data_IF_279837680892
#
_entry.id   IF_279837680892
#
_cell.length_a   1.000
_cell.length_b   1.000
_cell.length_c   1.000
_cell.angle_alpha   90.00
_cell.angle_beta   90.00
_cell.angle_gamma   90.00
#
_symmetry.space_group_name_H-M   'P 1'
#
loop_
_entity.id
_entity.type
_entity.pdbx_description
1 polymer ?
#
# COMPACT_ATOMS: atom_id res chain seq x y z
N UNK A 1 -6.45 -44.89 -43.14
CA UNK A 1 -6.54 -44.52 -41.71
C UNK A 1 -6.06 -43.78 -41.32
N UNK A 2 -5.71 -42.81 -41.06
CA UNK A 2 -4.81 -41.45 -40.17
C UNK A 2 -5.49 -41.44 -39.26
N UNK A 3 -4.56 -41.45 -37.96
CA UNK A 3 -4.76 -41.27 -36.63
C UNK A 3 -5.44 -40.15 -36.18
N UNK A 4 -6.36 -40.09 -34.97
CA UNK A 4 -6.65 -38.83 -34.44
C UNK A 4 -5.79 -38.25 -33.25
N UNK A 5 -5.02 -38.31 -33.61
CA UNK A 5 -3.80 -38.41 -32.17
C UNK A 5 -3.36 -36.83 -32.35
N UNK A 6 -3.53 -35.73 -32.83
CA UNK A 6 -3.12 -34.10 -32.88
C UNK A 6 -3.73 -33.71 -32.45
N UNK A 7 -5.23 -33.51 -31.77
CA UNK A 7 -5.72 -32.38 -31.78
C UNK A 7 -5.90 -32.35 -29.68
N UNK A 8 -5.25 -33.26 -29.27
CA UNK A 8 -5.33 -33.24 -27.86
C UNK A 8 -4.04 -32.61 -27.36
N UNK A 9 -2.85 -32.15 -28.16
CA UNK A 9 -1.79 -31.88 -27.86
C UNK A 9 -2.01 -29.88 -28.21
N UNK A 10 -2.61 -29.52 -28.51
CA UNK A 10 -2.88 -28.52 -28.96
C UNK A 10 -3.84 -27.30 -27.86
N UNK A 11 -5.05 -28.47 -27.78
CA UNK A 11 -5.97 -28.04 -27.07
C UNK A 11 -5.79 -27.52 -25.11
N UNK A 12 -4.51 -28.46 -24.83
CA UNK A 12 -3.93 -28.66 -23.84
C UNK A 12 -2.80 -27.57 -23.57
N UNK A 13 -2.26 -27.31 -24.51
CA UNK A 13 -1.11 -26.33 -24.23
C UNK A 13 -2.10 -25.12 -24.19
N UNK A 14 -3.32 -24.64 -24.99
CA UNK A 14 -3.67 -23.41 -24.97
C UNK A 14 -4.31 -23.32 -23.57
N UNK A 15 -5.25 -24.18 -23.36
CA UNK A 15 -6.07 -24.55 -21.92
C UNK A 15 -4.81 -23.69 -20.72
N UNK A 16 -3.53 -24.28 -20.78
CA UNK A 16 -2.60 -23.87 -19.24
C UNK A 16 -1.90 -22.64 -19.74
N UNK A 17 -1.77 -22.06 -20.94
CA UNK A 17 -1.45 -20.84 -21.54
C UNK A 17 -2.62 -19.30 -20.87
N UNK A 18 -3.35 -20.13 -21.08
CA UNK A 18 -4.69 -19.29 -20.73
C UNK A 18 -4.66 -18.90 -18.65
N UNK A 19 -5.00 -20.49 -18.38
CA UNK A 19 -4.95 -20.67 -16.72
C UNK A 19 -3.26 -19.43 -15.98
N UNK A 20 -2.72 -20.24 -16.34
CA UNK A 20 -1.28 -18.92 -16.42
C UNK A 20 -1.45 -18.06 -16.11
N UNK A 21 -2.00 -16.99 -17.65
CA UNK A 21 -2.20 -15.68 -18.12
C UNK A 21 -3.26 -15.54 -16.77
N UNK A 22 -4.69 -16.11 -16.30
CA UNK A 22 -5.57 -15.43 -15.55
C UNK A 22 -4.93 -15.48 -14.21
N UNK A 23 -4.16 -16.43 -13.63
CA UNK A 23 -3.48 -16.68 -12.54
C UNK A 23 -2.38 -15.19 -12.36
N UNK A 24 -1.60 -14.80 -13.35
CA UNK A 24 -0.93 -13.79 -13.56
C UNK A 24 -1.84 -12.09 -13.27
N UNK A 25 -2.52 -12.27 -14.24
CA UNK A 25 -3.84 -11.36 -13.90
C UNK A 25 -4.68 -10.56 -12.98
N UNK A 26 -4.76 -11.65 -11.65
CA UNK A 26 -5.32 -11.78 -11.13
C UNK A 26 -4.48 -11.82 -9.14
N UNK A 27 -3.33 -12.13 -9.68
CA UNK A 27 -2.19 -11.75 -8.69
C UNK A 27 -1.30 -11.19 -9.06
N UNK A 28 -1.25 -9.61 -8.67
CA UNK A 28 0.06 -8.97 -9.76
C UNK A 28 0.91 -8.65 -8.46
N UNK A 29 2.05 -8.66 -9.29
CA UNK A 29 3.76 -9.06 -8.78
C UNK A 29 3.33 -8.08 -7.27
N UNK A 30 3.28 -8.60 -6.04
CA UNK A 30 3.45 -7.96 -4.55
C UNK A 30 4.97 -7.69 -4.66
N UNK A 31 5.12 -5.89 -4.37
CA UNK A 31 6.33 -5.54 -4.53
C UNK A 31 6.80 -6.09 -3.00
N UNK A 32 8.12 -6.19 -2.63
CA UNK A 32 8.79 -6.62 -1.53
C UNK A 32 8.29 -5.72 -0.33
N UNK A 33 8.74 -4.41 -0.82
CA UNK A 33 8.72 -3.32 0.07
C UNK A 33 7.67 -2.13 -0.73
N UNK A 34 6.30 -2.04 0.13
CA UNK A 34 5.63 -0.63 -0.61
C UNK A 34 5.22 -0.17 0.53
N UNK A 35 4.49 0.73 0.88
CA UNK A 35 3.93 1.86 1.68
C UNK A 35 2.82 2.80 0.94
N UNK A 36 1.95 2.61 1.86
CA UNK A 36 0.75 3.78 1.49
C UNK A 36 0.49 4.51 2.57
N UNK A 37 0.11 5.87 2.12
CA UNK A 37 -0.20 6.92 3.30
C UNK A 37 -1.64 7.71 2.86
N UNK A 38 -2.59 7.36 3.72
CA UNK A 38 -3.83 8.38 3.67
C UNK A 38 -4.56 8.88 4.79
N UNK A 39 -3.92 10.15 4.54
CA UNK A 39 -4.72 10.97 5.05
C UNK A 39 -6.29 11.15 5.29
N UNK A 40 -7.11 11.25 6.09
CA UNK A 40 -8.76 11.31 6.76
C UNK A 40 -9.19 12.51 7.61
N UNK A 41 -10.12 13.30 7.10
CA UNK A 41 -10.41 14.17 7.62
C UNK A 41 -11.97 13.36 8.77
N UNK A 42 -12.02 13.08 10.05
CA UNK A 42 -12.81 12.22 10.92
C UNK A 42 -13.48 13.78 12.29
N UNK A 43 -14.78 13.82 12.28
CA UNK A 43 -15.19 14.57 13.15
C UNK A 43 -16.02 14.19 14.66
N UNK A 44 -15.24 14.66 15.53
CA UNK A 44 -15.03 13.63 16.80
C UNK A 44 -15.79 15.41 17.54
N UNK A 45 -16.65 14.43 18.03
CA UNK A 45 -17.75 15.06 19.06
C UNK A 45 -17.17 16.08 20.30
N UNK A 46 -17.33 17.16 20.44
CA UNK A 46 -16.66 17.91 21.49
C UNK A 46 -14.85 18.75 20.95
N UNK A 47 -14.35 18.39 19.90
CA UNK A 47 -13.18 18.11 19.56
C UNK A 47 -13.10 19.16 18.15
N UNK A 48 -14.29 18.70 17.27
CA UNK A 48 -14.62 19.10 15.63
C UNK A 48 -13.91 18.22 14.59
N UNK A 49 -13.25 18.96 13.41
CA UNK A 49 -12.71 17.71 12.79
C UNK A 49 -11.37 17.99 12.95
N UNK A 50 -10.54 16.55 12.79
CA UNK A 50 -9.45 16.27 13.41
C UNK A 50 -8.88 15.55 11.97
N UNK A 51 -7.86 15.64 11.56
CA UNK A 51 -7.24 14.76 10.90
C UNK A 51 -6.53 13.85 11.44
N UNK A 52 -6.41 13.06 10.61
CA UNK A 52 -5.94 11.11 10.95
C UNK A 52 -4.74 10.92 9.64
N UNK A 53 -3.73 10.47 9.60
CA UNK A 53 -2.87 9.68 8.88
C UNK A 53 -2.74 7.91 8.88
N UNK A 54 -3.42 7.28 8.23
CA UNK A 54 -3.25 6.01 8.13
C UNK A 54 -1.64 5.45 7.17
N UNK A 55 -0.67 4.77 7.94
CA UNK A 55 0.17 4.51 7.25
C UNK A 55 0.41 3.10 7.18
N UNK A 56 0.20 2.68 6.47
CA UNK A 56 0.06 0.96 5.61
C UNK A 56 1.26 0.36 5.06
N UNK A 57 1.68 -0.78 5.30
CA UNK A 57 2.31 -1.52 4.85
C UNK A 57 2.11 -2.73 3.58
N UNK A 58 1.59 -2.02 2.25
CA UNK A 58 1.38 -2.98 1.45
C UNK A 58 1.97 -4.10 0.54
N UNK A 59 3.52 -4.17 1.47
CA UNK A 59 4.37 -4.79 0.45
C UNK A 59 4.57 -5.95 1.35
N UNK A 60 5.25 -6.91 0.84
CA UNK A 60 5.49 -8.17 1.37
C UNK A 60 6.40 -8.73 2.60
N UNK A 61 7.44 -7.81 2.69
CA UNK A 61 8.31 -7.77 3.85
C UNK A 61 8.24 -6.26 4.83
N UNK A 62 8.68 -6.48 6.05
CA UNK A 62 8.73 -5.63 7.25
C UNK A 62 9.40 -4.25 6.46
N UNK A 63 8.68 -3.32 7.01
CA UNK A 63 9.43 -2.02 6.92
C UNK A 63 10.14 -1.41 8.33
N UNK A 64 11.41 -0.76 8.57
CA UNK A 64 12.11 -0.46 9.39
C UNK A 64 12.39 1.05 9.73
N UNK A 65 12.24 1.12 10.95
CA UNK A 65 12.41 2.69 11.07
C UNK A 65 11.42 3.47 10.47
N UNK A 66 10.72 3.25 10.74
CA UNK A 66 8.99 3.82 9.30
C UNK A 66 9.22 5.52 10.33
N UNK A 67 9.26 6.60 9.55
CA UNK A 67 9.47 7.76 10.25
C UNK A 67 8.17 8.33 9.52
N UNK A 68 7.82 9.21 9.89
CA UNK A 68 6.18 9.75 9.60
C UNK A 68 6.64 11.47 10.04
N UNK A 69 7.09 12.51 9.33
CA UNK A 69 7.40 13.71 9.20
C UNK A 69 6.22 14.68 8.87
N UNK A 70 6.11 15.59 10.12
CA UNK A 70 5.14 16.62 9.85
C UNK A 70 5.49 17.93 9.81
N UNK A 71 6.93 18.17 9.32
CA UNK A 71 7.73 19.32 9.45
C UNK A 71 7.92 20.40 10.61
N UNK A 72 7.31 19.94 11.47
CA UNK A 72 7.22 20.28 12.60
C UNK A 72 7.94 19.60 13.97
N UNK A 73 7.01 18.16 13.74
CA UNK A 73 7.48 17.10 14.72
C UNK A 73 7.43 15.92 13.56
N UNK A 74 7.95 14.79 14.12
CA UNK A 74 7.59 13.38 13.60
C UNK A 74 7.24 12.28 14.63
N UNK A 75 6.55 11.29 14.25
CA UNK A 75 6.65 10.06 14.98
C UNK A 75 7.58 9.20 13.94
N UNK A 76 7.61 7.80 15.10
CA UNK A 76 8.37 7.13 14.76
C UNK A 76 8.23 5.38 15.03
N UNK A 77 8.38 4.74 14.02
CA UNK A 77 8.10 3.18 14.14
C UNK A 77 9.30 2.48 13.96
N UNK A 78 9.38 1.29 14.84
CA UNK A 78 10.67 1.02 14.71
C UNK A 78 10.72 -0.39 13.39
N UNK A 79 9.56 -0.47 13.52
CA UNK A 79 9.15 -1.85 12.64
C UNK A 79 7.21 -1.40 12.27
N UNK A 80 7.20 -1.90 11.03
CA UNK A 80 5.76 -1.80 10.22
C UNK A 80 5.94 -3.05 9.11
N UNK A 81 5.26 -4.08 10.16
CA UNK A 81 4.76 -5.39 9.50
C UNK A 81 3.55 -5.05 8.25
N UNK A 82 3.86 -6.04 7.13
CA UNK A 82 2.81 -6.16 6.21
C UNK A 82 1.81 -6.45 6.05
N UNK A 83 0.70 -5.67 6.15
CA UNK A 83 -0.93 -5.36 6.16
C UNK A 83 -1.36 -4.47 7.64
N UNK A 84 -0.29 -4.12 8.16
CA UNK A 84 -0.04 -3.51 9.56
C UNK A 84 -0.70 -1.48 8.91
N UNK A 85 -1.71 -1.12 10.03
CA UNK A 85 -2.11 0.44 9.13
C UNK A 85 -2.56 1.32 10.27
N UNK A 86 -1.19 1.83 11.02
CA UNK A 86 -1.56 2.26 12.39
C UNK A 86 -1.81 4.00 11.61
N UNK A 87 -2.16 4.27 13.10
CA UNK A 87 -3.26 5.56 12.93
C UNK A 87 -2.64 6.73 13.62
N UNK A 88 -2.05 8.15 12.84
CA UNK A 88 -1.53 8.89 13.57
C UNK A 88 -2.36 10.01 13.50
N UNK A 89 -1.80 10.88 14.45
CA UNK A 89 -2.76 12.23 14.67
C UNK A 89 -1.73 13.49 14.63
N UNK A 90 -1.01 14.26 13.39
CA UNK A 90 -0.57 15.33 13.00
C UNK A 90 -0.98 16.26 14.07
N UNK A 91 0.08 17.26 14.30
CA UNK A 91 -0.46 18.64 15.00
C UNK A 91 -1.06 19.52 14.01
N UNK A 92 -1.97 20.24 14.43
CA UNK A 92 -3.15 21.25 13.96
C UNK A 92 -1.83 22.15 12.75
N UNK A 93 -2.73 22.12 11.93
CA UNK A 93 -2.26 23.47 10.85
C UNK A 93 -0.85 22.91 10.36
N UNK A 94 -0.36 21.21 10.26
CA UNK A 94 -0.04 20.66 9.59
C UNK A 94 -0.84 20.34 7.90
N UNK A 95 0.60 20.60 6.89
CA UNK A 95 -0.29 20.86 5.56
C UNK A 95 0.41 19.18 4.92
N UNK A 96 1.54 19.36 4.97
CA UNK A 96 2.11 17.98 4.60
C UNK A 96 2.63 16.75 5.43
N UNK A 97 2.69 15.78 5.09
CA UNK A 97 2.67 14.55 5.90
C UNK A 97 4.12 13.73 4.85
N UNK A 98 5.22 13.93 5.25
CA UNK A 98 6.49 13.23 4.86
C UNK A 98 6.87 11.42 5.03
N UNK A 99 6.72 10.71 4.73
CA UNK A 99 6.64 9.55 5.53
C UNK A 99 7.98 8.45 4.94
N UNK A 100 9.19 7.91 5.72
CA UNK A 100 10.13 7.34 5.03
C UNK A 100 10.44 6.31 5.72
N UNK A 101 11.58 5.73 5.08
CA UNK A 101 11.70 4.25 5.95
C UNK A 101 13.40 4.03 5.50
N UNK A 102 13.77 2.96 6.11
CA UNK A 102 15.14 2.28 5.59
C UNK A 102 15.43 1.99 4.78
N UNK A 103 14.15 1.19 4.04
CA UNK A 103 14.28 0.52 2.88
C UNK A 103 14.31 1.88 1.40
N UNK A 104 14.44 3.15 2.28
CA UNK A 104 15.03 4.11 0.74
C UNK A 104 12.96 4.49 0.18
N UNK A 105 11.97 3.77 1.09
CA UNK A 105 10.84 4.49 0.73
C UNK A 105 10.39 5.58 0.98
N UNK A 106 9.93 6.86 0.11
CA UNK A 106 9.50 7.82 0.65
C UNK A 106 8.09 8.77 -0.09
N UNK A 107 7.41 8.42 0.75
CA UNK A 107 5.42 9.06 0.12
C UNK A 107 5.29 10.72 1.05
N UNK A 108 4.79 11.39 0.15
CA UNK A 108 4.54 12.50 0.36
C UNK A 108 3.29 12.65 0.02
N UNK A 109 2.54 13.35 1.27
CA UNK A 109 0.90 13.55 1.07
C UNK A 109 0.33 15.12 1.55
N UNK A 110 -0.39 15.87 0.90
CA UNK A 110 -1.24 16.53 1.70
C UNK A 110 -2.43 16.45 2.04
N UNK A 111 -1.89 17.19 3.38
CA UNK A 111 -3.67 17.05 4.46
C UNK A 111 -4.65 17.48 4.05
N UNK A 112 -4.37 19.00 2.87
CA UNK A 112 -5.28 19.97 2.43
C UNK A 112 -6.59 19.47 1.91
N UNK A 113 -6.02 17.98 1.05
CA UNK A 113 -7.29 17.28 0.04
C UNK A 113 -8.09 16.69 0.68
N UNK A 114 -7.70 16.23 1.95
CA UNK A 114 -8.68 15.50 3.11
C UNK A 114 -9.72 16.67 3.36
N UNK A 115 -9.49 18.00 3.34
CA UNK A 115 -10.59 19.01 3.97
C UNK A 115 -11.72 19.66 3.21
N UNK A 116 -12.18 19.20 2.17
CA UNK A 116 -13.15 19.16 1.24
C UNK A 116 -14.11 18.05 1.46
#
# INVERSE_FOLDING_TARGET
MVKPVIYGAIGGGVAVAIAVIVIFAIHPATEQYALTVEPRTEMVMGVGNVVRVYVQNTGSSPLTNVKIDYGTTSDTLPVLNPGEHPMFSPPEGTKMVTVTNDQGITVMKSLTDSMQ
#
